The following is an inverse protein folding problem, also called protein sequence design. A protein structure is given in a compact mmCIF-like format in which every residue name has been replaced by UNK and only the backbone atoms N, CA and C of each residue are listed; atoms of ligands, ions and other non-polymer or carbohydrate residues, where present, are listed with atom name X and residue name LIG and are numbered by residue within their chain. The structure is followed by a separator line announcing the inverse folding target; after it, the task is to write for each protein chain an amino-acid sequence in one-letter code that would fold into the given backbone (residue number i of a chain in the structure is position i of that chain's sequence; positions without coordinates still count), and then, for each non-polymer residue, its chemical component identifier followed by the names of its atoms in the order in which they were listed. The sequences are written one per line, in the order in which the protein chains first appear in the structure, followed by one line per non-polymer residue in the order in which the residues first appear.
data_IF_574920709842
#
_entry.id   IF_574920709842
#
_cell.length_a   1.000
_cell.length_b   1.000
_cell.length_c   1.000
_cell.angle_alpha   90.00
_cell.angle_beta   90.00
_cell.angle_gamma   90.00
#
_symmetry.space_group_name_H-M   'P 1'
#
loop_
_entity.id
_entity.type
_entity.pdbx_description
1 polymer ?
#
# COMPACT_ATOMS: atom_id res chain seq x y z
N UNK A 1 8.54 12.27 17.25
CA UNK A 1 8.38 11.28 16.42
C UNK A 1 6.66 11.64 15.65
N UNK A 2 5.78 12.44 16.22
CA UNK A 2 4.72 12.90 15.33
C UNK A 2 5.05 13.75 14.40
N UNK A 3 5.98 14.40 14.96
CA UNK A 3 6.60 15.49 13.66
C UNK A 3 7.19 14.82 12.44
N UNK A 4 7.73 13.78 12.55
CA UNK A 4 8.45 13.07 11.66
C UNK A 4 7.61 12.08 10.23
N UNK A 5 6.43 12.05 11.19
CA UNK A 5 5.59 10.74 10.67
C UNK A 5 4.58 11.51 9.62
N UNK A 6 3.68 12.68 10.27
CA UNK A 6 3.24 13.92 9.46
C UNK A 6 4.18 14.69 9.09
N UNK A 7 5.72 15.20 8.49
CA UNK A 7 5.88 15.32 7.93
C UNK A 7 6.80 14.47 6.84
N UNK A 8 6.52 13.16 6.85
CA UNK A 8 6.69 11.83 5.49
C UNK A 8 5.43 12.11 4.90
N UNK A 9 4.86 11.94 5.46
CA UNK A 9 2.89 11.61 5.30
C UNK A 9 2.70 12.77 4.09
N UNK A 10 3.12 14.42 4.83
CA UNK A 10 2.64 15.39 4.06
C UNK A 10 3.32 15.34 2.68
N UNK A 11 4.49 15.07 2.60
CA UNK A 11 5.73 14.84 1.30
C UNK A 11 5.28 13.66 0.53
N UNK A 12 4.61 12.89 0.98
CA UNK A 12 4.25 11.59 0.37
C UNK A 12 2.98 11.83 -0.48
N UNK A 13 2.16 12.39 0.22
CA UNK A 13 0.69 13.50 -0.10
C UNK A 13 1.15 14.14 -1.76
N UNK A 14 1.78 15.43 -1.30
CA UNK A 14 2.39 16.25 -2.42
C UNK A 14 3.24 15.20 -3.41
N UNK A 15 3.84 14.40 -3.20
CA UNK A 15 4.73 13.79 -4.39
C UNK A 15 3.41 12.84 -4.98
N UNK A 16 2.24 12.20 -4.32
CA UNK A 16 1.28 11.35 -5.42
C UNK A 16 0.33 12.71 -6.53
N UNK A 17 -0.10 13.58 -5.20
CA UNK A 17 -0.67 14.31 -5.75
C UNK A 17 -0.57 14.95 -7.41
N UNK A 18 1.56 15.43 -7.47
CA UNK A 18 2.08 16.11 -8.55
C UNK A 18 2.03 14.97 -9.40
N UNK A 19 2.10 13.44 -9.06
CA UNK A 19 2.16 12.68 -10.31
C UNK A 19 0.94 11.83 -10.48
N UNK A 20 -0.48 12.72 -10.19
CA UNK A 20 -1.52 12.11 -10.59
C UNK A 20 -2.50 13.26 -11.15
N UNK A 21 -2.76 13.33 -12.63
CA UNK A 21 -3.37 14.32 -13.25
C UNK A 21 -4.81 14.04 -13.20
N UNK A 22 -5.53 12.95 -12.89
CA UNK A 22 -6.95 12.87 -13.30
C UNK A 22 -7.54 11.94 -12.06
N UNK A 23 -8.89 11.79 -11.64
CA UNK A 23 -9.64 10.96 -10.41
C UNK A 23 -9.21 9.96 -11.31
N UNK A 24 -9.32 8.34 -10.41
CA UNK A 24 -9.08 7.01 -10.38
C UNK A 24 -7.82 6.62 -10.26
N UNK A 25 -7.65 5.16 -10.29
CA UNK A 25 -6.13 4.46 -10.72
C UNK A 25 -5.24 5.12 -11.95
N UNK A 26 -4.36 5.24 -10.96
CA UNK A 26 -2.82 5.85 -12.31
C UNK A 26 -1.19 4.63 -12.09
N UNK A 27 -1.31 4.16 -13.08
CA UNK A 27 -0.02 3.52 -13.20
C UNK A 27 1.66 4.16 -12.67
N UNK A 28 2.23 4.03 -12.55
CA UNK A 28 3.82 4.94 -12.43
C UNK A 28 4.55 4.18 -13.06
N UNK A 29 5.67 4.90 -13.49
CA UNK A 29 6.88 4.70 -14.17
C UNK A 29 7.81 3.47 -13.44
N UNK A 30 7.73 3.18 -12.26
CA UNK A 30 7.79 2.05 -11.19
C UNK A 30 6.89 0.88 -11.07
N UNK A 31 7.32 -0.47 -12.03
CA UNK A 31 6.94 -1.21 -11.71
C UNK A 31 5.98 -1.62 -10.69
N UNK A 32 4.62 -1.90 -10.71
CA UNK A 32 4.16 -2.35 -9.54
C UNK A 32 3.61 -1.27 -8.65
N UNK A 33 4.10 0.12 -8.90
CA UNK A 33 3.59 0.97 -8.07
C UNK A 33 2.41 1.70 -8.77
N UNK A 34 1.48 1.80 -7.76
CA UNK A 34 -0.20 2.55 -8.63
C UNK A 34 -0.74 3.93 -7.83
N UNK A 35 -1.19 4.85 -7.97
CA UNK A 35 -1.90 5.52 -7.11
C UNK A 35 -3.24 5.62 -7.78
N UNK A 36 -3.87 6.20 -6.96
CA UNK A 36 -5.27 6.54 -6.70
C UNK A 36 -5.66 8.23 -6.52
N UNK A 37 -6.08 8.83 -7.02
CA UNK A 37 -6.76 10.27 -6.36
C UNK A 37 -8.02 10.21 -6.60
N UNK A 38 -9.02 10.68 -5.92
CA UNK A 38 -10.59 10.81 -6.16
C UNK A 38 -10.60 11.87 -5.50
N UNK A 39 -11.22 13.43 -6.30
CA UNK A 39 -11.71 14.39 -5.87
C UNK A 39 -12.94 14.79 -5.79
N UNK A 40 -14.07 13.80 -5.15
CA UNK A 40 -15.00 13.56 -4.84
C UNK A 40 -15.32 12.63 -4.22
N UNK A 41 -16.38 12.78 -3.56
CA UNK A 41 -16.64 11.41 -2.76
C UNK A 41 -16.86 10.25 -3.43
N UNK A 42 -16.44 8.83 -3.85
CA UNK A 42 -16.13 7.88 -4.41
C UNK A 42 -16.34 6.33 -3.87
N UNK A 43 -17.11 5.90 -4.74
CA UNK A 43 -17.59 4.65 -4.18
C UNK A 43 -17.34 3.89 -5.42
N UNK A 44 -16.24 2.83 -5.16
CA UNK A 44 -16.19 1.71 -6.33
C UNK A 44 -16.89 0.57 -5.59
N UNK A 45 -17.30 -0.39 -5.97
CA UNK A 45 -17.81 -1.71 -6.11
C UNK A 45 -15.93 -2.93 -6.49
N UNK A 46 -15.57 -2.14 -7.26
CA UNK A 46 -14.16 -2.65 -7.84
C UNK A 46 -14.52 -4.16 -7.79
N UNK A 47 -15.11 -4.93 -8.46
CA UNK A 47 -15.08 -6.35 -7.97
C UNK A 47 -13.73 -6.52 -9.32
N UNK A 48 -12.52 -6.83 -8.46
CA UNK A 48 -10.96 -6.73 -9.07
C UNK A 48 -10.98 -7.76 -10.34
N UNK A 49 -10.00 -7.78 -10.86
CA UNK A 49 -10.14 -9.16 -12.13
C UNK A 49 -10.11 -10.55 -11.23
N UNK A 50 -10.97 -11.41 -11.82
CA UNK A 50 -11.15 -12.57 -10.90
C UNK A 50 -10.28 -12.95 -10.09
N UNK A 51 -10.83 -14.01 -8.73
CA UNK A 51 -9.91 -14.57 -8.34
C UNK A 51 -8.38 -14.92 -8.66
N UNK A 52 -7.58 -14.83 -8.21
CA UNK A 52 -5.80 -15.60 -8.44
C UNK A 52 -5.49 -14.39 -9.36
N UNK A 53 -5.86 -13.88 -10.02
CA UNK A 53 -5.06 -12.56 -10.40
C UNK A 53 -4.59 -11.40 -9.86
N UNK A 54 -4.52 -10.77 -8.73
CA UNK A 54 -4.09 -10.42 -7.46
C UNK A 54 -2.79 -10.82 -7.54
N UNK A 55 -1.87 -9.15 -7.51
CA UNK A 55 -0.47 -9.87 -6.64
C UNK A 55 -1.02 -9.47 -5.38
N UNK A 56 -0.22 -9.96 -4.08
CA UNK A 56 -0.30 -9.31 -3.18
C UNK A 56 0.15 -8.55 -2.56
N UNK A 57 -0.28 -7.24 -1.84
CA UNK A 57 0.10 -5.90 -2.13
C UNK A 57 -0.19 -5.18 -1.16
N UNK A 58 0.11 -3.84 -0.70
CA UNK A 58 0.20 -2.90 0.41
C UNK A 58 -0.58 -1.73 -0.11
N UNK A 59 -1.52 -0.99 0.45
CA UNK A 59 -2.11 0.20 -0.05
C UNK A 59 -2.05 0.83 1.36
N UNK A 60 -2.15 2.28 1.04
CA UNK A 60 -0.95 3.21 1.83
C UNK A 60 -2.31 4.33 1.61
N UNK A 61 -3.27 4.90 2.75
CA UNK A 61 -3.62 6.13 2.21
C UNK A 61 -2.99 7.64 2.79
N UNK A 62 -2.68 8.46 2.07
CA UNK A 62 -1.90 9.08 2.49
C UNK A 62 -2.62 10.40 2.79
N UNK A 63 -3.77 10.62 2.11
CA UNK A 63 -4.61 12.04 2.75
C UNK A 63 -6.47 11.37 2.27
N UNK A 64 -7.08 12.29 3.47
CA UNK A 64 -8.46 11.97 3.68
C UNK A 64 -8.45 10.18 4.11
N UNK A 65 -9.43 9.43 4.13
CA UNK A 65 -9.41 8.42 4.63
C UNK A 65 -10.80 7.51 3.30
N UNK A 66 -10.38 6.13 3.62
CA UNK A 66 -11.19 5.04 2.88
C UNK A 66 -11.72 4.37 3.73
N UNK A 67 -13.23 3.96 3.86
CA UNK A 67 -13.46 3.27 4.18
C UNK A 67 -13.61 1.83 3.28
N UNK A 68 -13.29 0.68 3.57
CA UNK A 68 -12.63 -0.72 3.35
C UNK A 68 -14.11 -1.97 3.42
N UNK A 69 -14.62 -2.34 2.79
CA UNK A 69 -15.63 -3.71 3.43
C UNK A 69 -15.21 -4.55 2.84
N UNK A 70 -14.63 -5.34 3.41
CA UNK A 70 -14.12 -7.05 3.61
C UNK A 70 -15.16 -7.88 4.11
N UNK A 71 -15.58 -9.15 3.25
CA UNK A 71 -16.98 -9.76 3.94
C UNK A 71 -17.97 -9.63 4.53
N UNK A 72 -18.53 -8.07 4.11
CA UNK A 72 -19.52 -7.91 5.05
C UNK A 72 -19.01 -6.80 6.04
N UNK A 73 -17.98 -6.32 6.94
CA UNK A 73 -17.34 -5.47 7.51
C UNK A 73 -16.72 -4.48 7.27
N UNK A 74 -17.17 -3.13 7.73
CA UNK A 74 -16.48 -2.10 7.65
C UNK A 74 -15.18 -1.71 8.06
N UNK A 75 -14.36 -1.67 7.75
CA UNK A 75 -13.38 -1.06 7.95
C UNK A 75 -12.46 0.50 7.49
N UNK A 76 -12.30 1.24 8.39
CA UNK A 76 -11.87 2.83 8.18
C UNK A 76 -10.37 2.99 8.39
N UNK A 77 -9.98 3.36 7.27
CA UNK A 77 -8.26 3.50 7.03
C UNK A 77 -8.37 5.30 6.53
N UNK A 78 -7.07 5.40 7.56
CA UNK A 78 -6.74 6.92 7.38
C UNK A 78 -5.25 6.98 7.50
N UNK A 79 -4.48 8.04 7.07
CA UNK A 79 -3.09 8.09 6.98
C UNK A 79 -2.45 7.72 7.85
N UNK A 80 -2.66 7.02 9.09
CA UNK A 80 -2.05 6.79 10.06
C UNK A 80 -2.20 5.22 9.86
N UNK A 81 -2.38 4.32 8.64
CA UNK A 81 -2.64 3.29 8.70
C UNK A 81 -2.56 2.54 7.27
N UNK A 82 -1.44 1.41 7.10
CA UNK A 82 -1.62 1.01 5.97
C UNK A 82 -2.47 -0.51 6.20
N UNK A 83 -2.68 -1.19 4.63
CA UNK A 83 -3.71 -2.48 4.68
C UNK A 83 -3.11 -3.05 3.71
N UNK A 84 -2.72 -4.60 3.85
CA UNK A 84 -2.30 -5.59 3.42
C UNK A 84 -3.08 -6.19 2.62
N UNK A 85 -3.45 -6.55 1.21
CA UNK A 85 -4.11 -7.39 1.20
C UNK A 85 -4.05 -8.95 0.19
N UNK A 86 -4.19 -9.77 0.75
CA UNK A 86 -3.64 -10.86 0.34
C UNK A 86 -4.88 -11.39 -0.58
N UNK A 87 -4.51 -12.39 -1.85
CA UNK A 87 -5.62 -12.57 -3.22
C UNK A 87 -7.10 -12.58 -3.08
N UNK A 88 -7.82 -12.34 -1.82
CA UNK A 88 -8.71 -13.27 -1.42
C UNK A 88 -10.15 -13.00 -1.01
N UNK A 89 -10.30 -11.28 -1.63
CA UNK A 89 -11.27 -10.87 -0.54
C UNK A 89 -11.79 -9.47 -1.58
N UNK A 90 -13.22 -9.66 -2.29
CA UNK A 90 -13.35 -8.68 -2.82
C UNK A 90 -13.68 -7.30 -1.70
N UNK A 91 -12.92 -5.42 -2.39
CA UNK A 91 -12.76 -4.79 -1.76
C UNK A 91 -13.53 -3.59 -2.19
N UNK A 92 -14.66 -3.66 -1.45
CA UNK A 92 -15.52 -1.86 -1.88
C UNK A 92 -14.74 -0.88 -1.32
N UNK A 93 -14.25 0.00 -2.05
CA UNK A 93 -13.75 0.99 -1.68
C UNK A 93 -14.19 2.59 -1.58
N UNK A 94 -14.68 3.28 -0.21
CA UNK A 94 -15.38 4.08 -0.20
C UNK A 94 -14.53 5.40 0.40
N UNK A 95 -14.24 6.57 -0.78
CA UNK A 95 -13.38 7.43 0.08
C UNK A 95 -14.58 8.50 0.08
N UNK A 96 -14.48 9.02 1.06
CA UNK A 96 -15.43 9.64 1.98
C UNK A 96 -14.86 11.35 2.33
N UNK A 97 -15.50 12.11 1.83
CA UNK A 97 -15.09 13.60 2.30
C UNK A 97 -14.10 14.33 1.60
N UNK A 98 -14.22 13.44 0.35
CA UNK A 98 -12.98 14.10 -0.92
C UNK A 98 -13.55 15.14 -1.37
N UNK A 99 -12.60 16.05 -1.62
CA UNK A 99 -13.06 17.60 -2.74
C UNK A 99 -11.92 17.76 -3.39
N UNK A 100 -12.20 19.05 -4.47
CA UNK A 100 -10.89 19.21 -4.91
C UNK A 100 -10.00 19.79 -4.55
N UNK A 101 -10.19 20.44 -3.37
CA UNK A 101 -9.16 21.21 -2.61
C UNK A 101 -8.35 20.02 -1.39
N UNK A 102 -9.21 19.28 -0.93
CA UNK A 102 -8.72 18.29 -0.42
C UNK A 102 -9.07 16.63 -0.89
N UNK A 103 -8.35 16.17 -1.85
CA UNK A 103 -8.74 14.65 -2.81
C UNK A 103 -7.76 13.74 -2.10
N UNK A 104 -8.88 12.38 -1.86
CA UNK A 104 -8.24 11.53 -1.55
C UNK A 104 -6.78 11.12 -2.07
N UNK A 105 -6.13 10.45 -1.29
CA UNK A 105 -4.50 10.09 -2.50
C UNK A 105 -4.65 9.15 -1.62
N UNK A 106 -3.83 7.99 -2.24
CA UNK A 106 -3.63 6.83 -1.64
C UNK A 106 -2.53 6.30 -2.67
N UNK A 107 -1.59 5.10 -2.46
CA UNK A 107 -0.74 4.45 -3.42
C UNK A 107 -0.65 2.64 -2.83
N UNK A 108 -0.80 2.20 -4.23
CA UNK A 108 -0.47 0.15 -3.44
C UNK A 108 0.88 -0.08 -4.50
N UNK A 109 0.97 -0.49 -3.69
CA UNK A 109 2.55 -1.58 -3.92
C UNK A 109 2.38 -3.45 -3.89
N UNK A 110 2.17 -3.64 -5.68
CA UNK A 110 2.11 -4.87 -5.18
C UNK A 110 3.98 -5.39 -5.29
N UNK A 111 3.21 -7.29 -4.86
CA UNK A 111 4.74 -7.83 -4.45
C UNK A 111 4.28 -9.01 -6.03
N UNK A 112 5.76 -9.60 -6.77
CA UNK A 112 5.50 -10.57 -7.15
C UNK A 112 5.71 -11.91 -6.66
N UNK A 113 5.12 -12.40 -7.16
CA UNK A 113 5.20 -14.26 -6.17
C UNK A 113 6.83 -14.49 -6.28
N UNK A 114 7.68 -13.89 -7.03
CA UNK A 114 8.88 -13.98 -7.09
C UNK A 114 9.75 -13.53 -5.81
N UNK A 115 9.49 -12.66 -5.63
CA UNK A 115 10.27 -11.32 -4.83
C UNK A 115 9.56 -12.01 -3.29
N UNK A 116 8.55 -12.43 -3.01
CA UNK A 116 7.52 -12.90 -1.95
C UNK A 116 8.60 -14.35 -1.96
N UNK A 117 8.85 -15.15 -2.55
CA UNK A 117 9.03 -16.92 -2.62
C UNK A 117 10.76 -16.27 -2.24
N UNK A 118 11.55 -15.47 -2.65
CA UNK A 118 12.47 -14.61 -2.47
C UNK A 118 13.35 -14.44 -1.08
N UNK A 119 12.46 -13.43 -0.45
CA UNK A 119 12.29 -13.32 0.88
C UNK A 119 11.91 -14.69 1.77
N UNK A 120 11.45 -15.48 1.63
CA UNK A 120 10.70 -16.74 2.35
C UNK A 120 11.51 -17.38 2.46
N UNK A 121 12.51 -17.64 1.53
CA UNK A 121 13.46 -18.74 1.76
C UNK A 121 14.63 -18.22 2.56
N UNK A 122 14.68 -16.70 2.94
CA UNK A 122 15.98 -16.71 4.01
C UNK A 122 15.37 -17.79 5.39
N UNK A 123 16.67 -18.14 6.15
CA UNK A 123 16.17 -18.90 7.39
C UNK A 123 15.75 -18.13 8.60
N UNK A 124 15.43 -17.26 8.93
CA UNK A 124 14.77 -16.30 9.48
C UNK A 124 13.20 -16.03 9.36
N UNK A 125 12.39 -16.19 8.26
CA UNK A 125 11.33 -16.57 8.46
C UNK A 125 10.71 -17.53 8.04
N UNK A 126 11.80 -18.91 7.83
CA UNK A 126 11.08 -20.21 8.16
C UNK A 126 10.91 -20.53 9.37
N UNK A 127 11.69 -19.98 10.32
CA UNK A 127 11.23 -20.42 12.19
C UNK A 127 10.05 -19.57 12.39
N UNK A 128 9.68 -18.89 12.29
CA UNK A 128 8.06 -18.27 12.35
C UNK A 128 7.00 -17.92 11.38
N UNK A 129 6.87 -19.14 11.18
CA UNK A 129 5.57 -19.73 10.25
C UNK A 129 4.80 -20.49 11.15
N UNK A 130 5.08 -20.90 12.43
CA UNK A 130 3.71 -21.30 13.58
C UNK A 130 2.87 -20.16 13.91
N UNK A 131 3.06 -18.69 13.58
CA UNK A 131 1.96 -18.04 13.80
C UNK A 131 0.73 -17.65 13.05
N UNK A 132 -0.39 -18.67 13.08
CA UNK A 132 -1.69 -17.88 12.27
C UNK A 132 -1.98 -16.95 12.65
N UNK A 133 -1.70 -16.30 10.89
CA UNK A 133 -2.02 -14.82 10.94
C UNK A 133 -3.48 -14.80 11.10
N UNK A 134 -3.64 -13.80 12.32
CA UNK A 134 -5.14 -13.40 12.25
C UNK A 134 -5.80 -12.53 10.78
N UNK A 135 -6.39 -13.21 10.66
CA UNK A 135 -7.56 -12.85 8.90
C UNK A 135 -7.10 -11.23 9.05
N UNK A 136 -7.18 -10.77 7.83
CA UNK A 136 -6.67 -9.71 7.47
C UNK A 136 -7.63 -8.21 7.76
N UNK A 137 -7.56 -8.25 9.13
CA UNK A 137 -9.01 -7.48 9.52
C UNK A 137 -8.55 -6.25 10.07
N UNK A 138 -7.53 -5.99 10.94
CA UNK A 138 -6.84 -5.09 11.70
C UNK A 138 -5.88 -4.53 10.41
N UNK A 139 -5.91 -3.15 10.52
CA UNK A 139 -4.87 -2.09 9.89
C UNK A 139 -3.70 -2.29 10.35
N UNK A 140 -2.55 -2.36 9.74
CA UNK A 140 -1.39 -2.33 9.89
C UNK A 140 -0.87 -0.70 10.03
N UNK A 141 -0.08 -0.58 11.35
CA UNK A 141 0.41 0.66 11.69
C UNK A 141 1.04 0.95 11.00
N UNK A 142 1.24 2.21 10.25
CA UNK A 142 2.36 3.01 9.69
C UNK A 142 3.74 3.42 10.59
N UNK A 143 4.48 2.80 10.42
CA UNK A 143 5.64 3.64 11.35
C UNK A 143 6.40 4.29 10.55
N UNK A 144 7.55 5.11 11.15
CA UNK A 144 8.47 6.27 10.25
C UNK A 144 9.20 4.90 9.64
N UNK A 145 9.80 4.04 9.53
CA UNK A 145 10.54 3.33 9.30
C UNK A 145 10.20 2.59 7.75
N UNK A 146 9.15 2.12 7.85
CA UNK A 146 7.87 1.52 6.83
C UNK A 146 7.37 3.03 5.80
N UNK A 147 6.85 4.08 6.22
CA UNK A 147 6.92 5.49 5.49
C UNK A 147 8.14 6.05 4.76
N UNK A 148 9.33 5.85 5.53
CA UNK A 148 10.55 6.37 4.68
C UNK A 148 11.08 5.63 3.54
N UNK A 149 10.63 4.06 3.51
CA UNK A 149 10.74 3.45 2.48
C UNK A 149 9.86 3.66 1.44
N UNK A 150 8.72 3.67 2.26
CA UNK A 150 7.52 4.10 0.39
C UNK A 150 8.06 5.51 -0.42
N UNK A 151 8.45 6.30 0.32
CA UNK A 151 8.76 7.90 0.32
C UNK A 151 9.91 7.71 -0.63
N UNK A 152 10.60 7.28 -0.12
CA UNK A 152 12.45 6.60 -1.15
C UNK A 152 11.70 6.17 -2.25
N UNK A 153 11.01 5.28 -2.33
CA UNK A 153 10.14 4.30 -3.32
C UNK A 153 9.71 5.28 -4.36
N UNK A 154 8.89 6.51 -3.91
CA UNK A 154 7.78 7.63 -4.52
C UNK A 154 9.12 8.34 -5.14
N UNK A 155 9.69 8.84 -4.41
CA UNK A 155 10.96 10.23 -4.66
C UNK A 155 11.53 9.64 -5.94
N UNK A 156 11.51 8.49 -6.56
CA UNK A 156 11.98 8.04 -7.30
C UNK A 156 11.49 8.25 -8.67
N UNK A 157 10.29 8.88 -8.75
CA UNK A 157 9.12 9.38 -9.90
C UNK A 157 10.33 10.56 -10.43
N UNK A 158 10.55 11.20 -9.49
CA UNK A 158 11.25 12.47 -9.71
C UNK A 158 12.99 12.21 -10.01
N UNK A 159 13.00 10.99 -10.00
CA UNK A 159 14.06 10.48 -10.78
C UNK A 159 14.23 9.30 -11.24
N UNK A 160 13.91 9.46 -12.96
CA UNK A 160 13.53 8.27 -13.16
C UNK A 160 14.78 7.02 -13.42
N UNK A 161 16.12 8.25 -14.59
CA UNK A 161 17.36 7.47 -14.09
C UNK A 161 17.87 6.77 -13.08
N UNK A 162 17.38 6.56 -12.21
CA UNK A 162 17.75 5.66 -10.85
C UNK A 162 16.23 4.38 -10.81
N UNK A 163 15.46 4.81 -11.35
CA UNK A 163 14.03 3.87 -10.92
C UNK A 163 14.95 1.64 -11.49
N UNK A 164 15.75 2.08 -12.24
CA UNK A 164 15.59 0.58 -12.36
C UNK A 164 16.96 -0.07 -11.95
N UNK A 165 17.71 0.80 -10.61
CA UNK A 165 18.51 0.34 -10.13
C UNK A 165 17.79 0.32 -8.59
N UNK A 166 17.23 1.10 -8.16
CA UNK A 166 17.25 1.56 -7.10
C UNK A 166 15.69 1.04 -6.18
N UNK A 167 14.45 1.03 -7.44
CA UNK A 167 13.14 0.54 -7.28
C UNK A 167 12.76 -0.73 -6.52
N UNK A 168 13.59 -1.54 -7.25
CA UNK A 168 13.93 -3.23 -7.05
C UNK A 168 14.46 -3.59 -5.20
N UNK A 169 15.32 -2.22 -5.17
CA UNK A 169 16.09 -2.46 -3.32
C UNK A 169 14.81 -2.10 -2.60
N UNK A 170 14.19 -0.59 -2.83
CA UNK A 170 13.26 -0.12 -2.20
C UNK A 170 11.89 -1.11 -1.76
N UNK A 171 11.48 -1.84 -3.03
CA UNK A 171 9.89 -2.60 -2.83
C UNK A 171 10.33 -3.74 -2.04
N UNK A 172 12.31 -4.51 -2.16
CA UNK A 172 12.21 -5.84 -1.16
C UNK A 172 12.41 -5.07 -0.27
N UNK A 173 13.05 -3.76 0.22
CA UNK A 173 12.82 -3.57 1.77
C UNK A 173 11.45 -3.56 2.32
N UNK A 174 10.27 -3.02 1.59
CA UNK A 174 9.29 -2.36 1.71
C UNK A 174 8.57 -4.07 2.61
N UNK A 175 8.65 -4.95 1.46
CA UNK A 175 8.16 -6.23 1.18
C UNK A 175 8.92 -6.79 2.57
N UNK A 176 10.14 -6.54 2.94
CA UNK A 176 10.60 -7.44 4.02
C UNK A 176 10.41 -6.70 5.21
N UNK A 177 9.85 -5.30 5.56
CA UNK A 177 9.07 -5.00 6.67
C UNK A 177 7.81 -5.18 6.68
N UNK A 178 7.15 -5.25 5.80
CA UNK A 178 5.46 -5.93 5.76
C UNK A 178 5.62 -7.58 6.58
N UNK A 179 6.68 -8.11 6.09
CA UNK A 179 6.79 -9.58 6.81
C UNK A 179 6.80 -9.91 7.91
N UNK A 180 7.67 -8.93 8.58
CA UNK A 180 8.10 -8.50 9.74
C UNK A 180 7.00 -8.26 10.56
N UNK A 181 5.76 -7.51 9.57
CA UNK A 181 4.51 -6.89 10.47
C UNK A 181 3.64 -7.70 11.01
N UNK A 182 2.85 -7.28 12.13
CA UNK A 182 2.04 -8.37 12.79
C UNK A 182 0.93 -8.87 11.83
N UNK A 183 0.93 -8.28 10.81
CA UNK A 183 0.05 -8.34 9.69
C UNK A 183 0.84 -9.19 8.29
N UNK A 184 2.03 -9.08 8.73
CA UNK A 184 2.99 -10.24 7.50
C UNK A 184 2.52 -11.62 6.93
N UNK A 185 2.18 -12.67 8.06
CA UNK A 185 1.73 -13.63 8.28
C UNK A 185 0.56 -13.55 6.78
N UNK A 186 -0.55 -13.06 6.56
CA UNK A 186 -0.90 -12.80 5.28
C UNK A 186 -0.42 -13.06 3.72
N UNK A 187 1.34 -12.62 4.01
CA UNK A 187 1.75 -12.87 2.40
C UNK A 187 2.27 -13.76 2.34
N UNK A 188 2.60 -14.54 3.55
CA UNK A 188 3.21 -15.98 3.43
C UNK A 188 2.77 -17.78 2.90
N UNK A 189 1.34 -17.18 2.62
CA UNK A 189 0.58 -18.25 1.76
C UNK A 189 0.87 -18.42 0.83
#
# INVERSE_FOLDING_TARGET
MFDQINHLQNELAELIDRHTDRDGYQPTKIPYLGFSRYSTSHYSTLAGPPYGLYNPSIGIVVQGSKDVILGGDRFRYDPSNYFVTSMDLPIIFEALGASSEVPNLSCKIEFTPSLIFELLSLEEFKVTSKKIAKRGKDAAKLDVSMLDAVVRLVRLLDKPVDIPVLAPLYTKEILYKTLHSEHGGSLKK
#
